data_IF_226334412505
#
_entry.id   IF_226334412505
#
_cell.length_a   1.000
_cell.length_b   1.000
_cell.length_c   1.000
_cell.angle_alpha   90.00
_cell.angle_beta   90.00
_cell.angle_gamma   90.00
#
_symmetry.space_group_name_H-M   'P 1'
#
loop_
_entity.id
_entity.type
_entity.pdbx_description
1 polymer ?
#
# COMPACT_ATOMS: atom_id res chain seq x y z
N UNK A 1 13.82 70.67 17.88
CA UNK A 1 12.64 71.63 17.88
C UNK A 1 11.52 70.95 16.45
N UNK A 2 10.52 70.48 16.42
CA UNK A 2 9.36 70.72 14.98
C UNK A 2 9.57 69.11 15.19
N UNK A 3 8.07 69.02 15.14
CA UNK A 3 6.90 69.06 15.55
C UNK A 3 5.84 68.34 14.93
N UNK A 4 4.96 67.51 15.95
CA UNK A 4 4.01 66.59 15.89
C UNK A 4 3.10 67.38 14.20
N UNK A 5 2.45 66.18 14.15
CA UNK A 5 0.99 66.50 13.25
C UNK A 5 0.10 65.17 12.57
N UNK A 6 -0.32 64.66 13.61
CA UNK A 6 -1.93 63.81 12.95
C UNK A 6 -3.03 64.64 12.78
N UNK A 7 -3.79 64.78 11.98
CA UNK A 7 -4.89 63.99 11.82
C UNK A 7 -5.49 63.41 10.21
N UNK A 8 -6.06 62.28 10.40
CA UNK A 8 -7.90 62.04 10.44
C UNK A 8 -8.46 62.51 8.90
N UNK A 9 -8.96 61.19 8.58
CA UNK A 9 -10.00 61.28 7.77
C UNK A 9 -10.45 61.48 5.91
N UNK A 10 -10.75 60.96 5.29
CA UNK A 10 -11.39 60.96 4.17
C UNK A 10 -12.21 62.54 3.52
N UNK A 11 -12.15 62.75 2.36
CA UNK A 11 -13.04 62.84 1.40
C UNK A 11 -12.61 62.67 0.06
N UNK A 12 -13.78 62.01 -0.54
CA UNK A 12 -14.05 61.35 -2.10
C UNK A 12 -14.16 62.01 -3.09
N UNK A 13 -13.65 61.54 -3.98
CA UNK A 13 -14.32 62.27 -5.68
C UNK A 13 -13.63 63.45 -6.51
N UNK A 14 -13.18 63.30 -7.66
CA UNK A 14 -14.09 62.98 -8.74
C UNK A 14 -13.55 63.26 -10.12
N UNK A 15 -13.48 62.34 -11.17
CA UNK A 15 -14.13 62.49 -12.37
C UNK A 15 -12.25 62.29 -13.39
N UNK A 16 -11.93 61.74 -14.17
CA UNK A 16 -12.97 61.76 -15.68
C UNK A 16 -12.59 60.25 -16.30
N UNK A 17 -13.76 59.88 -17.13
CA UNK A 17 -12.79 58.63 -18.33
C UNK A 17 -12.72 56.98 -17.73
N UNK A 18 -13.89 56.38 -17.16
CA UNK A 18 -13.51 55.62 -16.94
C UNK A 18 -14.66 54.54 -17.39
N UNK A 19 -15.07 54.06 -18.61
CA UNK A 19 -15.68 53.43 -18.98
C UNK A 19 -15.55 51.54 -18.94
N UNK A 20 -16.39 50.99 -17.95
CA UNK A 20 -16.43 49.24 -18.15
C UNK A 20 -15.20 48.84 -17.56
N UNK A 21 -14.27 49.06 -16.83
CA UNK A 21 -13.32 48.10 -16.20
C UNK A 21 -13.64 47.26 -14.99
N UNK A 22 -14.88 48.04 -14.15
CA UNK A 22 -15.26 47.81 -12.66
C UNK A 22 -16.07 46.53 -12.87
N UNK A 23 -16.48 46.20 -13.79
CA UNK A 23 -17.12 44.51 -13.81
C UNK A 23 -16.37 43.77 -14.70
N UNK A 24 -15.94 44.33 -15.73
CA UNK A 24 -14.96 43.08 -16.47
C UNK A 24 -13.83 42.64 -15.30
N UNK A 25 -13.05 43.14 -14.31
CA UNK A 25 -12.36 43.06 -13.80
C UNK A 25 -12.36 42.28 -12.22
N UNK A 26 -13.77 42.03 -12.14
CA UNK A 26 -14.81 41.18 -11.01
C UNK A 26 -15.13 40.24 -11.65
N UNK A 27 -15.41 39.67 -12.84
CA UNK A 27 -15.55 38.90 -14.01
C UNK A 27 -14.64 37.89 -14.04
N UNK A 28 -13.14 38.82 -13.79
CA UNK A 28 -11.94 38.19 -14.33
C UNK A 28 -11.24 37.69 -13.11
N UNK A 29 -11.55 38.52 -11.50
CA UNK A 29 -11.20 37.53 -10.63
C UNK A 29 -12.24 36.82 -10.08
N UNK A 30 -13.26 36.87 -10.20
CA UNK A 30 -14.41 35.29 -10.49
C UNK A 30 -13.62 34.00 -10.94
N UNK A 31 -13.72 34.41 -12.19
CA UNK A 31 -13.15 33.53 -12.95
C UNK A 31 -11.53 32.99 -13.07
N UNK A 32 -10.94 34.17 -12.08
CA UNK A 32 -9.34 33.20 -12.05
C UNK A 32 -9.32 32.56 -10.72
N UNK A 33 -10.14 32.89 -9.84
CA UNK A 33 -10.53 32.42 -8.54
C UNK A 33 -11.73 31.08 -8.48
N UNK A 34 -12.25 30.91 -9.93
CA UNK A 34 -12.70 29.51 -9.91
C UNK A 34 -11.72 28.76 -10.14
N UNK A 35 -10.91 28.78 -11.87
CA UNK A 35 -9.57 28.64 -12.40
C UNK A 35 -9.21 27.81 -11.52
N UNK A 36 -8.69 29.00 -10.24
CA UNK A 36 -7.41 28.94 -9.31
C UNK A 36 -8.29 27.85 -8.32
N UNK A 37 -9.10 27.30 -7.95
CA UNK A 37 -10.45 26.55 -6.87
C UNK A 37 -9.70 25.20 -7.88
N UNK A 38 -10.34 25.04 -9.14
CA UNK A 38 -9.87 23.86 -9.97
C UNK A 38 -9.19 23.24 -10.28
N UNK A 39 -8.04 24.30 -10.21
CA UNK A 39 -6.59 23.74 -10.17
C UNK A 39 -6.07 23.57 -9.01
N UNK A 40 -6.79 24.05 -7.91
CA UNK A 40 -5.85 23.21 -6.52
C UNK A 40 -6.45 22.47 -6.48
N UNK A 41 -8.02 21.87 -6.80
CA UNK A 41 -8.75 20.96 -7.11
C UNK A 41 -8.20 19.52 -7.47
N UNK A 42 -7.74 19.97 -9.06
CA UNK A 42 -7.02 19.58 -9.66
C UNK A 42 -5.65 18.08 -9.04
N UNK A 43 -4.98 19.54 -8.96
CA UNK A 43 -3.84 19.31 -8.09
C UNK A 43 -3.59 18.36 -6.92
N UNK A 44 -4.75 18.79 -6.46
CA UNK A 44 -4.69 17.78 -4.69
C UNK A 44 -5.17 16.24 -5.36
N UNK A 45 -6.19 16.13 -6.46
CA UNK A 45 -6.72 14.71 -6.88
C UNK A 45 -5.60 13.95 -7.70
N UNK A 46 -4.63 14.77 -8.43
CA UNK A 46 -3.52 14.42 -9.57
C UNK A 46 -2.48 14.13 -8.21
N UNK A 47 -2.18 14.60 -6.98
CA UNK A 47 -1.40 14.44 -5.85
C UNK A 47 -1.64 12.78 -5.27
N UNK A 48 -2.88 12.90 -4.94
CA UNK A 48 -3.72 11.37 -4.28
C UNK A 48 -3.52 10.44 -5.18
N UNK A 49 -3.89 10.69 -6.87
CA UNK A 49 -3.55 9.52 -7.53
C UNK A 49 -2.22 9.46 -7.97
N UNK A 50 -0.93 9.97 -7.38
CA UNK A 50 0.20 10.10 -7.66
C UNK A 50 0.14 8.77 -6.40
N UNK A 51 -0.06 9.30 -5.13
CA UNK A 51 0.51 8.50 -4.39
C UNK A 51 -0.10 7.18 -4.20
N UNK A 52 -1.39 7.46 -4.42
CA UNK A 52 -2.29 5.93 -4.46
C UNK A 52 -1.37 4.97 -5.81
N UNK A 53 -0.98 5.16 -7.28
CA UNK A 53 -0.09 4.42 -7.25
C UNK A 53 1.09 4.31 -7.33
N UNK A 54 1.93 5.14 -6.73
CA UNK A 54 2.75 4.77 -5.64
C UNK A 54 3.02 3.90 -4.92
N UNK A 55 1.58 3.88 -3.82
CA UNK A 55 1.08 3.00 -2.78
C UNK A 55 1.48 1.86 -3.35
N UNK A 56 0.33 1.64 -4.78
CA UNK A 56 0.35 0.04 -5.57
C UNK A 56 1.57 -0.20 -6.13
N UNK A 57 2.01 0.39 -6.72
CA UNK A 57 3.76 -0.42 -6.98
C UNK A 57 4.54 -0.98 -5.80
N UNK A 58 4.49 -0.40 -4.61
CA UNK A 58 4.98 -0.66 -3.70
C UNK A 58 4.13 -2.14 -3.20
N UNK A 59 3.19 -2.21 -3.42
CA UNK A 59 2.39 -3.39 -2.73
C UNK A 59 2.61 -4.64 -3.75
N UNK A 60 2.53 -4.14 -5.24
CA UNK A 60 2.69 -5.40 -6.27
C UNK A 60 3.99 -5.60 -5.99
N UNK A 61 5.30 -4.99 -6.04
CA UNK A 61 6.86 -5.43 -5.54
C UNK A 61 6.72 -6.10 -4.75
N UNK A 62 6.21 -6.06 -3.45
CA UNK A 62 6.36 -6.37 -1.83
C UNK A 62 5.43 -8.11 -2.45
N UNK A 63 4.35 -8.51 -2.75
CA UNK A 63 4.19 -9.06 -3.61
C UNK A 63 4.83 -10.10 -4.32
N UNK A 64 5.19 -9.63 -5.83
CA UNK A 64 6.04 -9.95 -6.48
C UNK A 64 7.33 -10.78 -6.27
N UNK A 65 8.22 -10.21 -5.39
CA UNK A 65 9.05 -10.32 -4.29
C UNK A 65 9.14 -11.77 -3.49
N UNK A 66 7.60 -11.83 -2.78
CA UNK A 66 7.28 -13.18 -2.07
C UNK A 66 6.62 -14.24 -3.07
N UNK A 67 6.38 -13.76 -3.91
CA UNK A 67 5.72 -14.93 -4.51
C UNK A 67 7.25 -15.30 -5.86
N UNK A 68 8.04 -14.39 -6.38
CA UNK A 68 9.40 -15.51 -7.07
C UNK A 68 10.10 -15.94 -5.66
N UNK A 69 9.92 -15.57 -4.30
CA UNK A 69 10.75 -15.77 -2.84
C UNK A 69 9.97 -17.62 -3.14
N UNK A 70 8.53 -17.54 -3.33
CA UNK A 70 7.65 -19.32 -3.01
C UNK A 70 8.22 -19.98 -4.10
N UNK A 71 8.40 -19.31 -5.17
CA UNK A 71 8.22 -20.30 -6.49
C UNK A 71 9.59 -20.91 -6.59
N UNK A 72 10.43 -20.35 -6.19
CA UNK A 72 11.79 -21.19 -5.95
C UNK A 72 12.01 -22.07 -5.09
N UNK A 73 10.93 -22.60 -4.07
CA UNK A 73 10.82 -23.64 -3.09
C UNK A 73 9.99 -24.82 -4.40
N UNK A 74 10.28 -25.80 -4.93
CA UNK A 74 10.22 -27.12 -5.14
C UNK A 74 9.72 -27.82 -4.26
N UNK A 75 8.32 -27.78 -4.80
CA UNK A 75 7.56 -29.53 -3.86
C UNK A 75 8.16 -30.57 -4.10
N UNK A 76 8.43 -31.37 -3.35
CA UNK A 76 8.94 -32.47 -2.98
C UNK A 76 8.03 -33.54 -3.33
N UNK A 77 9.07 -34.72 -4.22
CA UNK A 77 8.35 -35.63 -4.67
C UNK A 77 7.90 -36.47 -2.77
N UNK A 78 6.47 -37.10 -2.70
CA UNK A 78 5.95 -37.40 -1.73
C UNK A 78 5.78 -38.96 -2.32
N UNK A 79 5.93 -40.28 -1.25
CA UNK A 79 5.26 -41.47 -1.66
C UNK A 79 3.98 -41.65 -1.46
N UNK A 80 3.57 -40.83 -0.19
CA UNK A 80 2.11 -40.98 -0.21
C UNK A 80 1.06 -39.30 -0.57
N UNK A 81 0.31 -39.48 -0.70
CA UNK A 81 -0.75 -38.58 -1.34
C UNK A 81 -0.98 -37.83 -0.47
N UNK A 82 -1.33 -38.10 0.96
CA UNK A 82 -1.65 -37.45 1.88
C UNK A 82 -0.95 -36.12 2.38
N UNK A 83 0.88 -36.58 2.18
CA UNK A 83 1.79 -36.01 2.70
C UNK A 83 1.71 -34.66 1.07
N UNK A 84 1.36 -34.92 0.02
CA UNK A 84 1.24 -33.99 -1.25
C UNK A 84 -0.20 -32.78 -0.61
N UNK A 85 -1.24 -33.89 -0.37
CA UNK A 85 -1.92 -33.24 -0.27
C UNK A 85 -1.76 -31.99 0.47
N UNK A 86 -1.34 -32.17 1.70
CA UNK A 86 -0.87 -31.32 2.95
C UNK A 86 0.08 -30.28 2.83
N UNK A 87 0.93 -30.21 1.65
CA UNK A 87 1.59 -30.06 0.87
C UNK A 87 1.06 -28.17 0.03
N UNK A 88 0.34 -28.91 -0.41
CA UNK A 88 -0.47 -27.89 -1.46
C UNK A 88 -1.44 -27.30 -0.29
N UNK A 89 -1.68 -27.77 0.45
CA UNK A 89 -2.71 -26.99 1.72
C UNK A 89 -2.22 -25.58 2.25
N UNK A 90 -1.04 -26.40 2.53
CA UNK A 90 0.07 -25.47 3.71
C UNK A 90 0.05 -24.25 2.65
N UNK A 91 0.84 -24.72 0.94
CA UNK A 91 0.81 -23.78 0.43
C UNK A 91 0.13 -22.66 0.10
N UNK A 92 -1.24 -23.37 -0.31
CA UNK A 92 -2.61 -22.19 -0.22
C UNK A 92 -2.78 -21.17 1.17
N UNK A 93 -2.88 -22.28 2.01
CA UNK A 93 -3.22 -20.82 3.27
C UNK A 93 -1.77 -20.24 3.60
N UNK A 94 -0.48 -20.34 3.01
CA UNK A 94 0.50 -19.33 2.99
C UNK A 94 0.38 -18.18 2.16
N UNK A 95 -0.20 -18.70 1.51
CA UNK A 95 -0.41 -17.81 0.13
C UNK A 95 -1.63 -16.36 0.21
N UNK A 96 -2.55 -17.33 0.68
CA UNK A 96 -3.90 -16.83 1.34
C UNK A 96 -3.49 -15.64 2.35
N UNK A 97 -2.28 -16.08 3.49
CA UNK A 97 -1.62 -14.98 4.35
C UNK A 97 -0.95 -13.54 3.74
N UNK A 98 -0.33 -14.17 2.67
CA UNK A 98 0.41 -13.27 2.40
C UNK A 98 -0.49 -12.10 1.85
N UNK A 99 -1.55 -12.46 0.95
CA UNK A 99 -2.43 -11.74 0.00
C UNK A 99 -2.65 -11.08 0.97
N UNK A 100 -3.37 -11.56 2.19
CA UNK A 100 -4.35 -10.80 2.96
C UNK A 100 -3.37 -9.54 4.22
N UNK A 101 -2.38 -9.73 3.64
CA UNK A 101 -1.13 -8.73 4.47
C UNK A 101 -0.07 -8.10 3.34
N UNK A 102 -0.68 -8.14 2.21
CA UNK A 102 -0.14 -7.20 0.79
C UNK A 102 0.95 -6.59 1.02
N UNK A 103 -0.08 -5.61 1.71
CA UNK A 103 0.06 -3.93 2.10
C UNK A 103 1.69 -3.86 2.58
N UNK A 104 2.07 -4.92 4.13
CA UNK A 104 3.44 -5.26 4.87
C UNK A 104 4.14 -6.41 4.01
N UNK A 105 5.62 -5.79 4.59
CA UNK A 105 6.69 -6.70 4.29
C UNK A 105 6.45 -7.52 5.33
N UNK A 106 6.62 -9.31 4.93
CA UNK A 106 7.07 -10.54 6.13
C UNK A 106 6.74 -10.34 7.63
N UNK A 107 7.94 -9.10 7.82
CA UNK A 107 8.52 -9.30 9.00
C UNK A 107 7.43 -8.43 9.87
N UNK A 108 6.73 -7.72 9.10
CA UNK A 108 5.55 -6.82 10.10
C UNK A 108 4.56 -8.26 10.50
N UNK A 109 4.43 -9.41 10.20
CA UNK A 109 3.21 -10.21 9.98
C UNK A 109 4.04 -12.01 10.85
N UNK A 110 5.37 -11.70 11.21
CA UNK A 110 6.08 -13.05 11.78
C UNK A 110 5.12 -13.78 12.43
N UNK A 111 4.34 -13.18 13.73
CA UNK A 111 3.42 -13.70 14.71
C UNK A 111 2.41 -14.79 13.30
N UNK A 112 1.95 -13.84 12.75
CA UNK A 112 0.94 -14.78 11.96
C UNK A 112 1.82 -16.01 11.20
N UNK A 113 2.66 -15.71 10.33
CA UNK A 113 3.30 -17.14 9.78
C UNK A 113 3.92 -17.72 11.33
N UNK A 114 3.95 -17.68 12.63
CA UNK A 114 4.39 -18.58 13.53
C UNK A 114 3.12 -19.39 13.88
N UNK A 115 2.17 -18.93 13.83
CA UNK A 115 0.99 -19.08 13.96
C UNK A 115 0.29 -20.32 12.92
N UNK A 116 0.64 -20.15 11.75
CA UNK A 116 0.27 -20.76 10.71
C UNK A 116 1.46 -21.89 11.02
N UNK A 117 2.42 -22.04 11.20
CA UNK A 117 3.16 -23.23 11.21
C UNK A 117 2.97 -23.74 12.33
N UNK A 118 2.37 -23.36 13.72
CA UNK A 118 1.86 -24.25 14.72
C UNK A 118 0.62 -25.09 14.12
N UNK A 119 -0.40 -24.09 13.62
CA UNK A 119 -2.10 -24.91 13.19
C UNK A 119 -1.46 -25.92 11.89
N UNK A 120 -0.34 -25.95 11.22
CA UNK A 120 0.11 -27.04 10.43
C UNK A 120 1.18 -28.07 11.05
N UNK A 121 1.75 -27.99 12.05
CA UNK A 121 2.14 -28.50 12.81
C UNK A 121 1.21 -30.04 13.95
N UNK A 122 0.47 -28.62 14.40
CA UNK A 122 -0.84 -29.10 15.04
C UNK A 122 -1.88 -30.42 14.35
N UNK A 123 -2.10 -30.09 13.22
CA UNK A 123 -2.86 -30.37 12.08
C UNK A 123 -1.71 -32.30 11.55
N UNK A 124 -0.99 -31.89 11.40
CA UNK A 124 -0.04 -33.08 11.00
C UNK A 124 0.33 -33.84 12.00
N UNK A 125 0.26 -33.30 13.13
CA UNK A 125 0.64 -34.73 14.42
C UNK A 125 -0.76 -35.51 13.93
N UNK A 126 -2.04 -35.19 13.83
CA UNK A 126 -2.93 -36.18 13.62
C UNK A 126 -2.90 -37.08 12.83
N UNK A 127 -2.05 -37.06 12.10
CA UNK A 127 -2.37 -37.63 10.67
C UNK A 127 -0.90 -38.22 10.76
N UNK A 128 -1.22 -39.81 10.15
CA UNK A 128 -0.33 -40.73 10.00
C UNK A 128 0.42 -40.72 8.84
N UNK A 129 1.84 -39.60 8.88
CA UNK A 129 2.76 -40.22 7.67
C UNK A 129 3.78 -40.83 7.60
N UNK A 130 4.52 -40.91 6.47
CA UNK A 130 5.39 -41.82 6.18
C UNK A 130 6.76 -41.12 7.19
N UNK A 131 7.61 -41.37 7.59
CA UNK A 131 8.67 -40.99 8.22
C UNK A 131 9.86 -39.91 7.03
N UNK A 132 9.81 -40.58 5.90
CA UNK A 132 10.07 -39.94 5.02
C UNK A 132 9.58 -38.82 4.23
N UNK A 133 8.04 -38.93 4.01
CA UNK A 133 7.12 -37.85 3.98
C UNK A 133 6.78 -36.79 4.94
N UNK A 134 7.16 -37.33 5.98
CA UNK A 134 6.83 -35.99 7.25
C UNK A 134 8.36 -35.52 7.07
N UNK A 135 9.04 -36.04 6.71
CA UNK A 135 10.56 -34.94 6.96
C UNK A 135 10.60 -34.20 5.80
N UNK A 136 10.20 -34.76 4.41
CA UNK A 136 10.16 -34.31 3.25
C UNK A 136 8.92 -32.85 3.55
N UNK A 137 7.95 -32.85 4.12
CA UNK A 137 6.95 -32.03 4.47
C UNK A 137 7.37 -30.91 5.30
N UNK A 138 7.96 -31.19 6.53
CA UNK A 138 8.51 -30.28 7.64
C UNK A 138 9.62 -29.27 6.74
N UNK A 139 10.39 -29.69 5.82
CA UNK A 139 11.22 -29.33 5.03
C UNK A 139 11.18 -28.36 4.53
N UNK A 140 9.80 -28.75 3.47
CA UNK A 140 9.32 -28.05 2.29
C UNK A 140 8.18 -26.81 3.14
N UNK A 141 7.85 -27.08 4.61
CA UNK A 141 6.79 -25.70 5.53
C UNK A 141 8.03 -24.97 5.81
N UNK A 142 9.34 -25.42 6.07
CA UNK A 142 10.17 -24.48 6.86
C UNK A 142 11.08 -23.83 5.73
N UNK A 143 11.18 -23.93 4.48
CA UNK A 143 11.75 -23.50 3.16
C UNK A 143 10.91 -22.65 2.74
N UNK A 144 9.56 -22.85 2.55
CA UNK A 144 8.31 -22.01 2.52
C UNK A 144 7.90 -20.66 3.23
N UNK A 145 8.43 -20.84 4.37
CA UNK A 145 8.13 -19.51 5.69
C UNK A 145 9.36 -18.96 5.30
N UNK A 146 10.74 -19.45 4.97
CA UNK A 146 11.97 -18.86 4.61
C UNK A 146 12.29 -17.95 3.61
N UNK A 147 11.78 -18.20 2.92
CA UNK A 147 11.22 -17.79 1.43
C UNK A 147 10.71 -16.19 1.62
N UNK A 148 9.32 -16.48 2.48
CA UNK A 148 8.53 -15.56 2.51
C UNK A 148 9.14 -14.80 3.75
N UNK A 149 10.13 -15.04 4.43
CA UNK A 149 10.36 -13.76 5.56
C UNK A 149 11.57 -13.26 5.02
N UNK A 150 12.64 -13.83 4.01
CA UNK A 150 13.63 -13.39 3.25
C UNK A 150 13.52 -12.67 1.96
N UNK A 151 12.21 -12.81 1.84
CA UNK A 151 11.94 -11.95 0.33
C UNK A 151 12.02 -10.18 0.60
N UNK A 152 12.82 -9.54 -0.86
CA UNK A 152 12.89 -8.58 -0.24
C UNK A 152 12.67 -8.25 -2.06
#
# INVERSE_FOLDING_TARGET
MKNAFLPLVCVAFLFTACGNTQKQDKENEAEKTEQAANSVDSAAQDAAMSDANATNAVVETIQANIDNAMSKVALPTFKKENAKIFAELFHKDLSELVNANSTEKANKYIDKLTNLKKDYEKKAAKEKFDAGDKKALDKYVNDLINAVQNAN
#
